data_IF_384628425676
#
_entry.id   IF_384628425676
#
_cell.length_a   1.000
_cell.length_b   1.000
_cell.length_c   1.000
_cell.angle_alpha   90.00
_cell.angle_beta   90.00
_cell.angle_gamma   90.00
#
_symmetry.space_group_name_H-M   'P 1'
#
loop_
_entity.id
_entity.type
_entity.pdbx_description
1 polymer ?
#
# COMPACT_ATOMS: atom_id res chain seq x y z
N UNK A 1 -5.95 -30.83 39.04
CA UNK A 1 -6.88 -30.56 37.43
C UNK A 1 -6.44 -29.86 36.52
N UNK A 2 -6.92 -28.45 36.97
CA UNK A 2 -7.24 -27.49 35.86
C UNK A 2 -5.70 -27.26 35.21
N UNK A 3 -4.60 -27.30 35.77
CA UNK A 3 -3.25 -27.27 35.18
C UNK A 3 -3.06 -28.19 34.23
N UNK A 4 -3.43 -29.80 34.33
CA UNK A 4 -2.99 -30.83 33.75
C UNK A 4 -4.09 -30.44 32.45
N UNK A 5 -5.09 -30.26 32.32
CA UNK A 5 -6.05 -29.96 31.38
C UNK A 5 -5.24 -28.87 30.47
N UNK A 6 -4.97 -27.51 31.00
CA UNK A 6 -4.60 -26.93 30.52
C UNK A 6 -3.46 -27.09 29.95
N UNK A 7 -2.10 -27.95 30.19
CA UNK A 7 -0.86 -28.23 29.49
C UNK A 7 -1.47 -29.45 28.36
N UNK A 8 -2.77 -29.94 28.33
CA UNK A 8 -2.83 -30.85 27.35
C UNK A 8 -3.68 -29.82 26.68
N UNK A 9 -4.51 -29.12 26.45
CA UNK A 9 -5.05 -28.49 25.77
C UNK A 9 -4.22 -27.64 24.86
N UNK A 10 -2.99 -26.95 25.63
CA UNK A 10 -1.98 -26.19 25.23
C UNK A 10 -0.86 -26.81 23.93
N UNK A 11 -0.75 -28.84 24.27
CA UNK A 11 -0.26 -29.42 23.90
C UNK A 11 -1.01 -29.82 22.00
N UNK A 12 -1.82 -30.09 22.43
CA UNK A 12 -3.26 -30.24 21.45
C UNK A 12 -2.99 -29.41 20.58
N UNK A 13 -3.21 -28.49 20.86
CA UNK A 13 -3.14 -26.66 19.71
C UNK A 13 -2.33 -26.61 18.84
N UNK A 14 -0.80 -26.88 19.77
CA UNK A 14 0.23 -26.77 18.92
C UNK A 14 0.52 -28.00 18.26
N UNK A 15 0.29 -29.59 18.49
CA UNK A 15 0.44 -30.12 17.75
C UNK A 15 -0.29 -30.05 16.30
N UNK A 16 -1.76 -29.84 16.57
CA UNK A 16 -2.76 -29.16 15.41
C UNK A 16 -1.95 -27.72 14.14
N UNK A 17 -1.79 -26.89 15.40
CA UNK A 17 -0.91 -25.70 14.47
C UNK A 17 0.06 -26.20 13.72
N UNK A 18 1.28 -26.98 13.74
CA UNK A 18 2.15 -27.51 13.45
C UNK A 18 2.03 -28.69 12.69
N UNK A 19 0.68 -29.37 12.64
CA UNK A 19 0.20 -30.05 11.14
C UNK A 19 -0.07 -29.11 10.19
N UNK A 20 -1.36 -28.53 10.52
CA UNK A 20 -1.68 -27.14 9.53
C UNK A 20 -0.51 -26.37 8.91
N UNK A 21 0.15 -26.35 9.67
CA UNK A 21 1.42 -25.34 8.98
C UNK A 21 2.11 -26.51 7.69
N UNK A 22 2.80 -27.49 8.21
CA UNK A 22 2.94 -28.21 7.61
C UNK A 22 2.61 -29.06 6.49
N UNK A 23 1.40 -29.30 6.09
CA UNK A 23 0.67 -29.30 5.24
C UNK A 23 0.01 -28.08 4.46
N UNK A 24 -0.14 -26.97 4.83
CA UNK A 24 -0.06 -25.60 4.08
C UNK A 24 1.15 -25.79 3.20
N UNK A 25 2.53 -25.17 3.63
CA UNK A 25 3.40 -25.45 2.66
C UNK A 25 3.56 -25.87 1.35
N UNK A 26 2.95 -27.18 1.02
CA UNK A 26 2.89 -27.48 -0.03
C UNK A 26 2.02 -27.22 -1.23
N UNK A 27 1.03 -26.75 -0.16
CA UNK A 27 -0.56 -26.33 -1.40
C UNK A 27 -0.30 -24.68 -1.59
N UNK A 28 0.57 -23.69 -0.97
CA UNK A 28 0.78 -22.34 -1.34
C UNK A 28 2.47 -22.46 -1.85
N UNK A 29 3.12 -23.81 -2.22
CA UNK A 29 4.11 -24.08 -2.90
C UNK A 29 3.29 -24.07 -4.34
N UNK A 30 2.45 -24.78 -4.72
CA UNK A 30 2.10 -25.11 -5.97
C UNK A 30 0.54 -24.21 -5.99
N UNK A 31 0.26 -23.52 -5.44
CA UNK A 31 -1.42 -22.91 -5.66
C UNK A 31 -1.25 -21.12 -5.73
N UNK A 32 -1.06 -20.23 -6.33
CA UNK A 32 -1.67 -18.92 -6.81
C UNK A 32 -2.53 -18.49 -5.96
N UNK A 33 -3.58 -19.09 -6.55
CA UNK A 33 -5.17 -18.41 -6.08
C UNK A 33 -4.62 -18.84 -4.50
N UNK A 34 -4.73 -19.83 -3.65
CA UNK A 34 -4.47 -20.35 -2.31
C UNK A 34 -3.33 -19.21 -1.55
N UNK A 35 -2.41 -18.63 -2.17
CA UNK A 35 -1.85 -17.42 -2.21
C UNK A 35 -2.53 -16.36 -1.95
N UNK A 36 -2.90 -15.73 -2.97
CA UNK A 36 -3.92 -14.52 -3.03
C UNK A 36 -5.15 -14.60 -2.36
N UNK A 37 -5.75 -15.59 -2.22
CA UNK A 37 -6.52 -16.08 -0.48
C UNK A 37 -5.98 -15.76 0.38
N UNK A 38 -5.01 -16.26 0.80
CA UNK A 38 -4.69 -15.88 1.69
C UNK A 38 -4.15 -14.45 1.85
N UNK A 39 -3.28 -13.57 1.06
CA UNK A 39 -3.20 -12.23 1.41
C UNK A 39 -4.10 -11.06 1.19
N UNK A 40 -5.89 -11.70 0.36
CA UNK A 40 -6.75 -11.28 0.60
C UNK A 40 -7.29 -11.47 2.30
N UNK A 41 -7.06 -12.29 2.49
CA UNK A 41 -7.58 -12.33 3.96
C UNK A 41 -7.00 -11.47 5.20
N UNK A 42 -5.44 -11.60 4.78
CA UNK A 42 -4.87 -10.46 5.46
C UNK A 42 -5.14 -9.18 5.26
N UNK A 43 -5.26 -8.78 4.01
CA UNK A 43 -6.06 -7.60 4.11
C UNK A 43 -6.99 -7.33 4.72
N UNK A 44 -8.42 -8.44 4.44
CA UNK A 44 -9.34 -8.06 5.05
C UNK A 44 -9.67 -8.45 6.39
N UNK A 45 -8.88 -9.16 7.27
CA UNK A 45 -8.48 -8.81 8.46
C UNK A 45 -7.97 -7.93 8.94
N UNK A 46 -6.83 -6.98 8.56
CA UNK A 46 -6.47 -6.08 8.94
C UNK A 46 -7.73 -4.33 8.52
N UNK A 47 -8.57 -4.78 7.78
CA UNK A 47 -9.31 -3.51 7.24
C UNK A 47 -10.26 -3.52 7.76
N UNK A 48 -10.85 -4.74 8.42
CA UNK A 48 -12.28 -4.96 8.79
C UNK A 48 -13.19 -5.46 7.54
N UNK A 49 -12.67 -4.92 6.56
CA UNK A 49 -14.23 -5.56 5.45
C UNK A 49 -14.90 -6.55 5.54
N UNK A 50 -16.18 -6.73 5.83
CA UNK A 50 -16.71 -7.85 5.76
C UNK A 50 -16.88 -8.34 7.63
N UNK A 51 -17.23 -7.21 8.34
CA UNK A 51 -17.34 -7.87 9.83
C UNK A 51 -18.61 -8.34 10.02
N UNK A 52 -19.52 -9.05 9.58
CA UNK A 52 -20.98 -9.64 10.19
C UNK A 52 -21.18 -9.34 11.52
N UNK A 53 -21.68 -8.26 11.88
CA UNK A 53 -22.09 -7.77 13.17
C UNK A 53 -22.06 -7.91 14.52
N UNK A 54 -20.88 -8.97 15.00
CA UNK A 54 -20.84 -9.52 16.16
C UNK A 54 -18.81 -9.82 16.18
N UNK A 55 -18.04 -8.94 15.77
CA UNK A 55 -16.62 -8.89 16.13
C UNK A 55 -15.98 -7.59 15.22
N UNK A 56 -16.36 -6.21 15.46
CA UNK A 56 -15.96 -4.91 15.07
C UNK A 56 -14.81 -4.61 15.05
N UNK A 57 -13.59 -5.69 15.13
CA UNK A 57 -12.25 -4.88 15.63
C UNK A 57 -11.22 -5.18 14.34
N UNK A 58 -10.87 -4.51 13.59
CA UNK A 58 -10.07 -4.45 12.83
C UNK A 58 -8.41 -3.99 13.12
N UNK A 59 -7.16 -4.29 12.04
CA UNK A 59 -6.32 -4.23 12.73
C UNK A 59 -5.46 -5.33 12.67
N UNK A 60 -4.03 -5.17 13.36
CA UNK A 60 -3.14 -5.95 13.49
C UNK A 60 -3.33 -6.92 14.02
N UNK A 61 -4.42 -6.46 15.56
CA UNK A 61 -4.65 -7.86 16.28
C UNK A 61 -5.25 -8.63 16.04
N UNK A 62 -6.40 -8.05 15.04
CA UNK A 62 -7.19 -9.32 13.98
C UNK A 62 -5.87 -9.94 12.82
N UNK A 63 -5.55 -9.13 12.17
CA UNK A 63 -4.47 -10.30 11.58
C UNK A 63 -3.46 -11.05 12.68
N UNK A 64 -2.85 -11.15 13.55
CA UNK A 64 -2.06 -11.77 14.22
C UNK A 64 -2.92 -12.17 14.92
N UNK A 65 -4.29 -12.37 15.48
CA UNK A 65 -5.14 -13.28 16.26
C UNK A 65 -5.07 -12.46 17.63
N UNK A 66 -4.21 -12.00 18.13
CA UNK A 66 -4.44 -10.71 19.10
C UNK A 66 -5.78 -10.09 19.17
N UNK A 67 -7.03 -10.66 20.15
CA UNK A 67 -8.25 -10.06 20.10
C UNK A 67 -9.58 -11.28 20.20
N UNK A 68 -8.68 -12.18 19.69
CA UNK A 68 -9.35 -13.86 19.66
C UNK A 68 -9.30 -13.99 21.24
N UNK A 69 -9.33 -13.18 22.51
CA UNK A 69 -9.51 -14.01 23.67
C UNK A 69 -10.65 -14.45 24.11
N UNK A 70 -11.88 -16.02 24.28
CA UNK A 70 -12.49 -16.32 25.43
C UNK A 70 -14.05 -16.61 24.88
N UNK A 71 -14.17 -16.38 23.57
CA UNK A 71 -16.08 -16.08 23.41
C UNK A 71 -16.04 -17.58 22.43
N UNK A 72 -15.17 -18.25 22.04
CA UNK A 72 -15.79 -19.51 21.33
C UNK A 72 -15.58 -20.70 22.40
N UNK A 73 -16.81 -20.64 22.63
CA UNK A 73 -17.08 -21.78 24.10
C UNK A 73 -16.72 -23.28 22.56
N UNK A 74 -15.82 -24.61 23.06
CA UNK A 74 -15.18 -25.35 22.51
C UNK A 74 -14.69 -25.58 21.34
N UNK A 75 -14.37 -24.27 20.54
CA UNK A 75 -14.00 -24.89 19.14
C UNK A 75 -12.34 -24.43 18.84
N UNK A 76 -11.80 -25.52 17.82
CA UNK A 76 -10.49 -24.79 17.25
C UNK A 76 -10.75 -23.83 16.58
N UNK A 77 -10.03 -22.72 17.18
CA UNK A 77 -10.14 -21.03 16.82
C UNK A 77 -9.33 -21.53 15.43
N UNK A 78 -9.75 -20.59 14.16
CA UNK A 78 -8.86 -20.84 12.56
C UNK A 78 -7.76 -19.96 13.32
N UNK A 79 -6.65 -20.39 12.46
CA UNK A 79 -5.24 -19.90 12.63
C UNK A 79 -5.40 -18.34 12.01
N UNK A 80 -5.28 -17.42 12.43
CA UNK A 80 -4.81 -16.26 12.01
C UNK A 80 -4.24 -15.45 10.80
N UNK A 81 -4.73 -15.19 9.77
CA UNK A 81 -4.24 -14.72 8.23
C UNK A 81 -2.91 -14.80 8.28
N UNK A 82 -2.50 -13.30 9.23
CA UNK A 82 -0.75 -12.91 8.99
C UNK A 82 -0.30 -14.06 9.77
N UNK A 83 -0.45 -14.89 10.94
CA UNK A 83 0.15 -15.84 11.56
C UNK A 83 0.64 -16.81 10.83
N UNK A 84 -0.79 -17.46 9.26
CA UNK A 84 -0.54 -18.17 8.72
C UNK A 84 0.58 -18.07 7.27
N UNK A 85 0.28 -16.65 7.38
CA UNK A 85 1.63 -15.95 6.12
C UNK A 85 2.74 -16.07 6.66
N UNK A 86 2.96 -15.73 7.90
CA UNK A 86 4.28 -15.13 8.40
C UNK A 86 5.28 -16.83 8.32
N UNK A 87 4.36 -17.95 8.29
CA UNK A 87 4.67 -19.68 8.46
C UNK A 87 5.16 -19.94 7.10
N UNK A 88 4.43 -19.53 6.36
CA UNK A 88 4.19 -19.95 4.63
C UNK A 88 5.28 -19.00 3.91
N UNK A 89 5.30 -17.85 3.48
CA UNK A 89 5.94 -16.78 3.05
C UNK A 89 7.00 -17.43 2.37
N UNK A 90 8.12 -17.37 2.83
CA UNK A 90 9.51 -18.81 2.39
C UNK A 90 9.12 -20.36 1.37
N UNK A 91 8.01 -20.26 1.48
CA UNK A 91 7.46 -21.82 0.74
C UNK A 91 6.97 -20.76 -0.73
N UNK A 92 6.58 -19.86 -0.55
CA UNK A 92 5.67 -19.08 -2.31
C UNK A 92 7.23 -19.05 -3.29
N UNK A 93 6.98 -19.81 -4.09
CA UNK A 93 8.32 -19.66 -5.33
C UNK A 93 8.04 -18.23 -6.04
N UNK A 94 6.74 -18.14 -6.50
CA UNK A 94 6.69 -16.92 -7.48
C UNK A 94 6.34 -15.47 -6.87
N UNK A 95 7.18 -15.58 -6.31
CA UNK A 95 7.81 -13.93 -5.51
C UNK A 95 7.15 -12.53 -6.23
N UNK A 96 7.56 -12.62 -7.62
CA UNK A 96 7.03 -11.11 -8.63
C UNK A 96 5.58 -10.98 -8.90
N UNK A 97 5.20 -12.21 -9.36
CA UNK A 97 3.44 -12.10 -8.69
C UNK A 97 3.06 -11.60 -7.47
N UNK A 98 3.40 -11.38 -6.74
CA UNK A 98 3.17 -10.93 -4.97
C UNK A 98 2.58 -9.91 -5.52
N UNK A 99 4.30 -8.98 -5.39
CA UNK A 99 3.89 -7.58 -5.60
C UNK A 99 2.57 -6.78 -6.43
N UNK A 100 2.59 -7.61 -7.51
CA UNK A 100 0.96 -7.37 -8.81
C UNK A 100 -0.36 -7.58 -8.37
N UNK A 101 -0.25 -8.72 -7.30
CA UNK A 101 -1.38 -9.13 -6.37
C UNK A 101 -1.60 -7.86 -5.03
N UNK A 102 -0.26 -8.08 -4.81
CA UNK A 102 -0.73 -6.51 -3.34
C UNK A 102 -1.39 -5.61 -3.82
N UNK A 103 0.08 -4.80 -5.26
CA UNK A 103 -1.29 -3.89 -5.65
C UNK A 103 -2.77 -3.68 -6.02
N UNK A 104 -2.75 -4.85 -6.78
CA UNK A 104 -4.34 -5.33 -6.77
C UNK A 104 -5.05 -5.26 -5.32
N UNK A 105 -4.90 -5.57 -4.54
CA UNK A 105 -5.81 -6.35 -3.24
C UNK A 105 -5.69 -4.64 -2.76
N UNK A 106 -4.23 -3.83 -2.94
CA UNK A 106 -4.41 -2.25 -2.47
C UNK A 106 -5.89 -1.34 -2.61
N UNK A 107 -5.52 -1.31 -4.30
CA UNK A 107 -6.77 -0.90 -5.15
C UNK A 107 -8.31 -1.40 -5.27
N UNK A 108 -8.34 -2.70 -4.99
CA UNK A 108 -9.56 -3.35 -4.19
C UNK A 108 -9.72 -2.52 -3.00
N UNK A 109 -8.54 -2.82 -1.93
CA UNK A 109 -8.99 -2.14 -0.73
C UNK A 109 -9.75 -0.40 -0.67
N UNK A 110 -9.02 0.16 -1.51
CA UNK A 110 -9.19 1.85 -1.79
C UNK A 110 -10.27 1.75 -1.91
N UNK A 111 -11.03 0.70 -3.16
CA UNK A 111 -12.21 0.71 -3.81
C UNK A 111 -13.05 0.90 -2.49
N UNK A 112 -13.15 -0.54 -1.83
CA UNK A 112 -14.22 -0.75 -0.66
C UNK A 112 -14.25 0.21 0.28
N UNK A 113 -13.26 0.92 0.74
CA UNK A 113 -13.08 1.87 1.78
C UNK A 113 -13.76 3.15 1.35
N UNK A 114 -13.13 3.62 0.00
CA UNK A 114 -14.33 4.48 -0.59
C UNK A 114 -15.72 4.62 -0.62
N UNK A 115 -16.30 3.10 -0.87
CA UNK A 115 -17.91 2.94 -1.17
C UNK A 115 -18.62 2.67 0.21
N UNK A 116 -17.38 2.70 1.21
CA UNK A 116 -18.11 1.81 2.72
C UNK A 116 -19.20 2.47 3.38
N UNK A 117 -20.22 2.33 3.40
CA UNK A 117 -21.31 3.04 4.52
C UNK A 117 -20.69 2.72 6.04
N UNK A 118 -20.64 3.91 6.53
CA UNK A 118 -20.36 3.49 8.21
C UNK A 118 -21.62 2.50 8.63
N UNK A 119 -21.52 1.71 9.67
CA UNK A 119 -22.26 0.69 9.93
C UNK A 119 -23.62 0.93 10.29
N UNK A 120 -24.31 -0.12 9.29
CA UNK A 120 -25.86 0.40 9.73
C UNK A 120 -26.65 -0.10 10.66
N UNK A 121 -26.53 1.19 11.51
CA UNK A 121 -27.19 1.27 12.33
C UNK A 121 -29.10 1.63 12.47
N UNK A 122 -29.74 1.01 12.33
CA UNK A 122 -31.13 0.57 11.75
C UNK A 122 -32.01 1.35 10.90
N UNK A 123 -32.24 0.94 9.65
CA UNK A 123 -33.73 0.91 9.20
C UNK A 123 -33.62 -0.47 8.82
N UNK A 124 -34.66 -0.71 8.84
CA UNK A 124 -35.34 -2.17 8.99
C UNK A 124 -36.44 -1.00 7.32
N UNK A 125 -36.70 -2.12 6.74
CA UNK A 125 -37.49 -1.77 5.39
C UNK A 125 -37.25 -0.73 5.03
N UNK A 126 -36.43 -1.32 3.35
CA UNK A 126 -37.48 -0.72 1.68
C UNK A 126 -36.51 -1.33 0.57
N UNK A 127 -37.64 -2.37 -0.09
CA UNK A 127 -37.48 -3.15 -1.08
C UNK A 127 -36.41 -2.49 -2.02
N UNK A 128 -35.78 -3.65 -2.65
CA UNK A 128 -35.70 -3.43 -4.59
C UNK A 128 -35.53 -2.46 -5.27
N UNK A 129 -34.38 -1.72 -5.12
CA UNK A 129 -34.25 -0.75 -6.54
C UNK A 129 -32.90 -1.02 -6.88
N UNK A 130 -32.85 -0.96 -8.40
CA UNK A 130 -31.84 -1.76 -9.48
C UNK A 130 -30.63 -0.24 -9.24
N UNK A 131 -29.75 -0.38 -9.64
CA UNK A 131 -28.17 0.22 -9.94
C UNK A 131 -28.04 1.36 -9.83
N UNK A 132 -27.31 1.87 -8.86
CA UNK A 132 -26.37 2.90 -8.16
C UNK A 132 -25.47 3.10 -7.60
N UNK A 133 -24.67 2.79 -7.38
CA UNK A 133 -23.41 2.30 -6.14
C UNK A 133 -23.59 3.64 -5.21
N UNK A 134 -24.17 4.14 -4.36
CA UNK A 134 -24.38 5.55 -3.55
C UNK A 134 -23.19 5.36 -2.49
N UNK A 135 -22.16 5.84 -2.55
CA UNK A 135 -20.69 5.55 -2.04
C UNK A 135 -21.68 6.91 -0.56
N UNK A 136 -21.37 6.26 0.60
CA UNK A 136 -21.76 7.23 1.68
C UNK A 136 -20.58 8.44 1.71
N UNK A 137 -21.27 9.28 2.48
CA UNK A 137 -19.80 10.39 2.50
C UNK A 137 -18.84 9.80 4.02
N UNK A 138 -18.25 9.20 3.63
CA UNK A 138 -17.20 8.84 4.85
C UNK A 138 -16.26 10.17 4.60
N UNK A 139 -15.46 10.63 6.09
CA UNK A 139 -14.64 11.76 6.61
C UNK A 139 -13.64 11.38 5.41
N UNK A 140 -12.59 11.92 4.74
CA UNK A 140 -11.48 12.01 3.74
C UNK A 140 -10.46 11.75 5.12
N UNK A 141 -10.47 12.00 6.03
CA UNK A 141 -9.63 11.67 7.01
C UNK A 141 -9.39 9.99 7.52
N UNK A 142 -11.28 9.41 7.83
CA UNK A 142 -10.99 7.75 8.22
C UNK A 142 -10.84 7.21 7.01
N UNK A 143 -11.10 7.96 5.94
CA UNK A 143 -10.37 7.20 4.75
C UNK A 143 -8.89 6.69 4.42
N UNK A 144 -8.31 7.67 4.87
CA UNK A 144 -6.77 7.92 4.51
C UNK A 144 -6.30 7.52 5.57
N UNK A 145 -6.65 7.08 6.77
CA UNK A 145 -6.22 6.31 7.74
C UNK A 145 -6.42 4.78 7.60
N UNK A 146 -7.54 4.26 6.74
CA UNK A 146 -7.77 2.63 6.13
C UNK A 146 -6.62 2.82 5.01
N UNK A 147 -6.62 3.43 4.31
CA UNK A 147 -5.67 3.90 3.07
C UNK A 147 -3.89 3.64 3.47
N UNK A 148 -3.70 4.22 4.95
CA UNK A 148 -2.62 3.77 5.12
C UNK A 148 -2.17 2.78 5.37
N UNK A 149 -2.90 2.06 6.09
CA UNK A 149 -3.32 0.80 7.23
C UNK A 149 -3.09 -0.57 5.83
N UNK A 150 -3.72 -0.02 4.56
CA UNK A 150 -3.62 -1.11 3.54
C UNK A 150 -2.08 -0.94 2.84
N UNK A 151 -2.08 -0.08 2.63
CA UNK A 151 -0.17 0.65 2.21
C UNK A 151 0.95 -0.29 2.92
N UNK A 152 0.51 -0.08 4.26
CA UNK A 152 1.57 -0.13 5.44
C UNK A 152 1.10 -2.09 5.52
N UNK A 153 0.32 -2.72 5.26
CA UNK A 153 0.17 -3.86 5.52
C UNK A 153 0.92 -4.63 3.67
N UNK A 154 0.38 -4.23 3.08
CA UNK A 154 1.38 -4.60 1.41
C UNK A 154 2.51 -3.78 1.75
N UNK A 155 3.18 -3.26 2.15
CA UNK A 155 4.66 -2.96 1.87
C UNK A 155 5.45 -4.08 3.09
N UNK A 156 4.93 -4.24 4.03
CA UNK A 156 5.42 -5.26 4.94
C UNK A 156 5.11 -6.58 4.33
N UNK A 157 4.08 -7.11 3.70
CA UNK A 157 4.12 -8.52 2.84
C UNK A 157 4.54 -8.77 1.65
N UNK A 158 5.85 -7.47 0.72
CA UNK A 158 5.90 -7.41 0.05
C UNK A 158 7.72 -7.58 0.27
N UNK A 159 7.93 -6.89 1.18
CA UNK A 159 9.06 -7.05 2.00
C UNK A 159 9.32 -8.16 2.68
N UNK A 160 8.40 -9.05 3.37
CA UNK A 160 8.55 -10.10 3.93
C UNK A 160 8.52 -11.25 2.61
N UNK A 161 8.23 -11.17 1.49
CA UNK A 161 8.27 -12.52 0.31
C UNK A 161 9.61 -12.27 -0.34
N UNK A 162 10.09 -11.19 -0.56
CA UNK A 162 11.37 -11.31 -1.52
C UNK A 162 12.32 -9.87 -0.79
N UNK A 163 11.98 -9.14 -0.10
CA UNK A 163 12.79 -8.33 0.36
C UNK A 163 13.36 -7.44 -0.42
N UNK A 164 14.65 -7.04 -1.11
CA UNK A 164 15.14 -5.66 -1.37
C UNK A 164 15.11 -6.24 -3.16
N UNK A 165 15.10 -7.44 -3.69
CA UNK A 165 15.03 -7.59 -5.36
C UNK A 165 13.80 -7.18 -5.27
N UNK A 166 12.17 -8.05 -4.49
CA UNK A 166 10.88 -7.56 -4.75
C UNK A 166 10.31 -6.03 -5.11
N UNK A 167 11.44 -5.22 -3.89
CA UNK A 167 11.21 -3.85 -3.96
C UNK A 167 12.17 -3.21 -5.27
N UNK A 168 13.10 -3.60 -5.50
CA UNK A 168 13.76 -3.23 -7.03
C UNK A 168 12.86 -3.37 -8.06
N UNK A 169 12.31 -4.31 -8.33
CA UNK A 169 11.60 -4.52 -9.43
C UNK A 169 9.94 -3.87 -8.90
N UNK A 170 9.32 -3.43 -7.96
CA UNK A 170 8.32 -2.99 -7.51
C UNK A 170 8.78 -1.19 -7.89
N UNK A 171 9.78 -0.62 -8.18
CA UNK A 171 10.19 0.65 -8.31
C UNK A 171 10.43 0.41 -9.56
N UNK A 172 11.08 -0.06 -10.47
CA UNK A 172 11.41 -0.30 -11.71
C UNK A 172 10.75 -0.84 -12.81
N UNK A 173 9.49 -1.56 -12.67
CA UNK A 173 8.83 -2.10 -13.38
C UNK A 173 7.30 -2.11 -12.71
N UNK A 174 6.96 -2.92 -11.99
CA UNK A 174 5.82 -3.04 -11.47
C UNK A 174 4.72 -1.34 -11.37
N UNK A 175 5.30 -0.60 -10.63
CA UNK A 175 5.14 1.18 -10.72
C UNK A 175 4.28 1.78 -12.11
N UNK A 176 5.75 1.23 -12.43
CA UNK A 176 5.84 2.18 -13.98
C UNK A 176 4.65 1.34 -14.86
N UNK A 177 4.90 0.23 -15.46
CA UNK A 177 3.89 -0.73 -15.85
C UNK A 177 2.34 -0.31 -15.36
N UNK A 178 2.33 -0.49 -14.05
CA UNK A 178 0.81 0.18 -13.61
C UNK A 178 0.35 1.64 -13.59
N UNK A 179 1.22 2.38 -13.58
CA UNK A 179 0.80 3.86 -14.19
C UNK A 179 0.59 3.81 -15.79
N UNK A 180 1.29 2.94 -16.64
CA UNK A 180 1.21 2.87 -18.25
C UNK A 180 0.09 2.17 -18.49
N UNK A 181 0.08 0.53 -17.60
CA UNK A 181 -1.50 0.24 -17.98
C UNK A 181 -2.62 0.95 -18.20
N UNK A 182 -3.53 0.49 -19.26
CA UNK A 182 -4.96 1.54 -19.41
C UNK A 182 -5.74 0.59 -19.09
N UNK A 183 -6.42 1.34 -17.49
CA UNK A 183 -7.48 0.98 -17.31
C UNK A 183 -8.61 1.89 -17.12
N UNK A 184 -9.30 1.46 -17.88
CA UNK A 184 -10.25 2.22 -19.02
C UNK A 184 -11.36 2.86 -17.37
N UNK A 185 -11.36 3.71 -17.31
CA UNK A 185 -12.32 4.95 -16.59
C UNK A 185 -12.71 6.07 -17.41
N UNK A 186 -14.49 4.94 -17.50
CA UNK A 186 -15.51 5.88 -18.34
C UNK A 186 -15.43 6.89 -17.59
N UNK A 187 -15.74 8.20 -17.79
CA UNK A 187 -15.86 9.45 -17.11
C UNK A 187 -17.30 9.26 -16.51
N UNK A 188 -16.97 9.76 -15.10
CA UNK A 188 -18.68 10.15 -14.41
C UNK A 188 -17.76 10.96 -13.20
N UNK A 189 -17.83 12.30 -13.29
CA UNK A 189 -17.95 12.95 -11.59
C UNK A 189 -18.89 12.44 -10.96
N UNK A 190 -18.45 11.76 -9.66
CA UNK A 190 -19.21 11.03 -8.58
C UNK A 190 -18.08 10.33 -7.78
N UNK A 191 -18.22 9.39 -6.83
CA UNK A 191 -17.48 8.70 -5.83
C UNK A 191 -16.35 8.47 -6.75
N UNK A 192 -16.36 8.44 -7.66
CA UNK A 192 -14.88 7.67 -8.45
C UNK A 192 -13.18 8.68 -8.65
N UNK A 193 -13.78 10.25 -8.46
CA UNK A 193 -12.94 11.25 -8.11
C UNK A 193 -11.94 10.97 -6.79
N UNK A 194 -12.69 10.44 -5.72
CA UNK A 194 -12.44 10.03 -4.51
C UNK A 194 -11.46 8.44 -4.05
N UNK A 195 -12.19 7.95 -5.10
CA UNK A 195 -11.20 6.61 -5.14
C UNK A 195 -9.99 7.23 -5.82
N UNK A 196 -10.05 7.64 -7.21
CA UNK A 196 -8.69 7.72 -7.55
C UNK A 196 -7.82 8.45 -6.25
N UNK A 197 -8.21 9.54 -6.04
CA UNK A 197 -7.44 10.52 -5.17
C UNK A 197 -6.53 9.51 -4.31
N UNK A 198 -7.74 8.50 -3.45
CA UNK A 198 -7.08 7.39 -2.83
C UNK A 198 -6.14 6.36 -3.28
N UNK A 199 -6.15 6.42 -4.50
CA UNK A 199 -5.76 5.17 -5.17
C UNK A 199 -4.08 6.05 -5.27
N UNK A 200 -3.78 7.02 -5.65
CA UNK A 200 -2.36 7.70 -5.66
C UNK A 200 -1.96 7.64 -4.14
N UNK A 201 -2.91 8.24 -3.58
CA UNK A 201 -2.59 8.27 -2.26
C UNK A 201 -2.08 6.80 -1.76
N UNK A 202 -2.41 5.60 -1.84
CA UNK A 202 -2.01 4.68 -1.05
C UNK A 202 -1.13 3.17 -2.15
N UNK A 203 -0.74 4.23 -3.22
CA UNK A 203 0.67 3.73 -3.91
C UNK A 203 1.51 4.75 -3.60
N UNK A 204 1.41 5.68 -3.30
CA UNK A 204 2.62 6.66 -2.83
C UNK A 204 3.24 6.39 -1.31
N UNK A 205 2.44 6.06 -0.64
CA UNK A 205 2.50 5.73 0.57
C UNK A 205 2.86 3.72 1.13
N UNK A 206 3.04 3.31 -0.23
CA UNK A 206 2.97 1.80 -0.44
C UNK A 206 4.58 2.14 -0.64
N UNK A 207 4.72 2.82 -1.94
CA UNK A 207 6.26 3.02 -2.81
C UNK A 207 7.17 3.13 -1.40
N UNK A 208 6.86 4.32 -0.79
CA UNK A 208 7.44 4.81 0.37
C UNK A 208 8.15 4.22 1.63
N UNK A 209 7.02 3.24 1.98
CA UNK A 209 7.34 2.27 3.11
C UNK A 209 8.14 1.19 2.47
N UNK A 210 7.60 0.53 1.38
CA UNK A 210 8.79 -0.22 0.63
C UNK A 210 10.32 -0.16 0.70
N UNK A 211 10.21 1.16 0.42
CA UNK A 211 11.72 1.70 0.16
C UNK A 211 12.44 1.60 1.13
N UNK A 212 11.23 2.02 2.29
CA UNK A 212 11.97 2.53 3.41
C UNK A 212 12.05 1.16 3.85
N UNK A 213 11.57 -0.02 4.42
CA UNK A 213 11.93 -1.13 4.63
C UNK A 213 13.11 -1.73 4.06
N UNK A 214 13.69 -1.56 2.35
CA UNK A 214 14.65 -1.99 1.69
C UNK A 214 15.58 -0.81 2.51
N UNK A 215 15.23 0.04 2.50
CA UNK A 215 17.07 1.04 2.10
C UNK A 215 17.13 1.95 3.58
N UNK A 216 16.31 1.72 3.96
CA UNK A 216 16.51 2.78 5.68
C UNK A 216 16.25 4.09 5.04
N UNK A 217 15.78 5.26 5.98
CA UNK A 217 15.81 6.59 5.78
C UNK A 217 17.09 6.76 5.69
N UNK A 218 17.90 6.80 6.14
CA UNK A 218 19.17 7.43 6.29
C UNK A 218 20.13 6.50 5.36
N UNK A 219 21.41 7.50 4.96
CA UNK A 219 22.43 6.56 4.27
C UNK A 219 23.28 5.46 4.95
N UNK A 220 22.92 5.31 6.56
CA UNK A 220 23.73 4.36 7.17
C UNK A 220 23.83 2.85 6.62
N UNK A 221 23.24 2.28 6.72
CA UNK A 221 22.16 0.81 5.65
C UNK A 221 23.61 0.81 4.51
N UNK A 222 24.05 -0.80 4.79
CA UNK A 222 24.69 -1.15 3.20
C UNK A 222 23.31 -1.47 1.96
N UNK A 223 22.10 -1.59 2.22
CA UNK A 223 21.14 -2.07 1.54
C UNK A 223 21.14 -0.48 1.04
N UNK A 224 21.30 0.72 1.37
CA UNK A 224 20.77 2.01 0.99
C UNK A 224 21.79 2.31 -0.55
N UNK A 225 23.04 1.41 -0.26
CA UNK A 225 23.93 1.63 -1.70
C UNK A 225 23.23 1.36 -3.42
N UNK A 226 22.33 1.03 -3.01
CA UNK A 226 20.99 0.72 -4.41
C UNK A 226 19.99 1.76 -4.45
N UNK A 227 20.07 2.51 -3.28
CA UNK A 227 18.89 3.33 -3.70
C UNK A 227 18.76 4.28 -4.38
N UNK A 228 19.79 4.79 -4.77
CA UNK A 228 20.20 6.29 -6.17
C UNK A 228 19.98 5.72 -7.04
N UNK A 229 20.21 4.64 -7.70
CA UNK A 229 20.28 3.95 -8.80
C UNK A 229 18.84 3.31 -8.87
N UNK A 230 17.58 2.70 -8.00
CA UNK A 230 16.76 2.10 -8.15
C UNK A 230 15.69 3.47 -7.96
N UNK A 231 16.01 4.50 -6.83
CA UNK A 231 15.09 5.92 -7.27
C UNK A 231 15.01 6.83 -8.12
N UNK A 232 16.46 6.49 -8.68
CA UNK A 232 16.73 7.59 -9.66
C UNK A 232 16.05 7.40 -10.72
N UNK A 233 15.91 5.75 -11.39
CA UNK A 233 15.11 5.33 -12.66
C UNK A 233 13.44 5.82 -11.89
N UNK A 234 13.05 5.76 -10.93
CA UNK A 234 11.71 5.83 -10.59
C UNK A 234 11.36 7.06 -10.08
N UNK A 235 11.95 8.44 -10.45
CA UNK A 235 11.61 9.45 -10.22
C UNK A 235 12.23 10.52 -11.62
N UNK A 236 13.14 9.25 -12.49
CA UNK A 236 12.94 9.52 -13.78
C UNK A 236 11.94 9.42 -14.70
N UNK A 237 11.15 8.56 -14.28
CA UNK A 237 9.84 8.00 -14.79
C UNK A 237 8.89 9.13 -14.39
N UNK A 238 8.62 9.77 -13.50
CA UNK A 238 8.09 10.60 -13.01
C UNK A 238 8.12 11.77 -14.02
N UNK A 239 9.65 12.36 -13.72
CA UNK A 239 9.79 13.81 -14.72
C UNK A 239 9.29 13.41 -16.01
N UNK A 240 9.59 12.32 -16.72
CA UNK A 240 9.26 12.14 -18.25
C UNK A 240 7.90 12.08 -18.65
N UNK A 241 7.12 11.40 -17.14
CA UNK A 241 5.69 11.36 -17.46
C UNK A 241 5.24 12.73 -17.39
N UNK A 242 5.61 13.39 -16.48
CA UNK A 242 5.37 15.22 -15.90
C UNK A 242 5.63 16.14 -17.40
N UNK A 243 7.02 15.47 -17.81
CA UNK A 243 7.09 16.30 -18.93
C UNK A 243 6.45 15.86 -20.71
N UNK A 244 5.29 14.80 -20.50
CA UNK A 244 4.79 14.07 -21.44
C UNK A 244 5.10 13.23 -21.88
N UNK A 245 6.71 13.09 -22.19
CA UNK A 245 7.43 12.41 -22.94
C UNK A 245 6.64 10.45 -22.56
N UNK A 246 6.02 10.56 -21.97
CA UNK A 246 5.50 9.28 -21.36
C UNK A 246 3.93 9.02 -21.47
N UNK A 247 3.03 8.53 -21.95
CA UNK A 247 1.50 8.25 -22.06
C UNK A 247 1.34 7.36 -20.48
N UNK A 248 0.44 7.73 -20.00
CA UNK A 248 0.18 7.49 -19.01
C UNK A 248 -1.50 6.57 -19.20
N UNK A 249 -1.76 5.58 -18.72
CA UNK A 249 -3.10 4.78 -19.00
C UNK A 249 -3.92 4.62 -17.78
N UNK A 250 -2.92 5.37 -16.79
CA UNK A 250 -4.44 5.41 -15.38
C UNK A 250 -4.81 7.20 -15.35
N UNK A 251 -6.29 7.83 -14.70
CA UNK A 251 -6.72 8.19 -14.90
C UNK A 251 -5.51 9.48 -13.81
N UNK A 252 -6.04 10.89 -14.38
CA UNK A 252 -5.20 11.85 -14.24
C UNK A 252 -4.84 12.75 -12.68
N UNK A 253 -6.33 11.93 -11.85
CA UNK A 253 -6.22 12.17 -10.37
C UNK A 253 -5.92 11.28 -9.82
N UNK A 254 -5.60 9.84 -10.16
CA UNK A 254 -4.46 9.13 -9.43
C UNK A 254 -3.18 9.34 -9.78
N UNK A 255 -2.77 9.85 -11.15
CA UNK A 255 -1.66 10.20 -11.22
C UNK A 255 -1.31 11.64 -10.43
N UNK A 256 -1.82 12.50 -10.60
CA UNK A 256 -1.41 13.90 -9.71
C UNK A 256 -1.45 13.27 -8.23
N UNK A 257 -2.43 12.58 -7.51
CA UNK A 257 -2.41 12.55 -6.20
C UNK A 257 -0.81 11.16 -5.80
N UNK A 258 -0.93 10.16 -6.53
CA UNK A 258 0.61 9.92 -6.56
C UNK A 258 1.93 10.96 -6.50
N UNK A 259 1.78 11.63 -7.49
CA UNK A 259 3.56 12.38 -7.96
C UNK A 259 3.43 13.56 -6.34
N UNK A 260 2.49 13.79 -6.28
CA UNK A 260 1.90 15.42 -5.12
C UNK A 260 2.41 13.88 -3.52
N UNK A 261 1.92 12.90 -3.40
CA UNK A 261 2.18 12.43 -1.76
C UNK A 261 3.48 11.76 -1.83
N UNK A 262 3.76 11.17 -3.12
CA UNK A 262 5.09 10.61 -2.64
C UNK A 262 6.45 11.72 -2.93
N UNK A 263 6.27 12.87 -3.98
CA UNK A 263 7.54 13.98 -3.01
C UNK A 263 7.08 14.56 -2.12
N UNK A 264 5.88 14.49 -1.64
CA UNK A 264 5.99 15.06 -0.64
C UNK A 264 6.43 14.94 0.60
N UNK A 265 5.92 12.74 0.83
CA UNK A 265 6.70 12.23 1.68
C UNK A 265 8.36 11.90 1.41
N UNK A 266 8.70 11.81 0.05
CA UNK A 266 10.16 12.28 0.23
C UNK A 266 10.53 13.70 1.16
N UNK A 267 10.17 14.56 0.44
CA UNK A 267 10.89 15.55 1.53
C UNK A 267 10.35 16.05 2.61
N UNK A 268 9.25 15.60 3.20
CA UNK A 268 8.94 15.52 4.84
C UNK A 268 9.65 14.39 5.43
N UNK A 269 9.59 13.25 5.22
CA UNK A 269 10.04 11.75 5.74
C UNK A 269 11.35 11.37 5.51
N UNK A 270 11.85 11.63 3.97
CA UNK A 270 13.08 10.23 3.81
C UNK A 270 13.85 11.53 2.62
N UNK A 271 14.36 12.88 3.37
CA UNK A 271 14.83 14.03 2.75
C UNK A 271 16.45 13.59 2.12
N UNK A 272 16.95 12.18 3.00
CA UNK A 272 18.12 12.08 2.18
C UNK A 272 18.41 11.32 0.80
N UNK A 273 16.80 10.66 0.11
CA UNK A 273 16.57 9.95 -1.00
C UNK A 273 16.43 11.55 -1.76
N UNK A 274 16.13 12.45 -1.52
CA UNK A 274 15.96 13.74 -2.12
C UNK A 274 17.13 14.04 -2.94
N UNK A 275 18.40 14.43 -1.88
CA UNK A 275 19.39 14.71 -2.30
C UNK A 275 20.39 13.26 -2.52
N UNK A 276 19.88 12.13 -3.00
CA UNK A 276 20.20 11.52 -4.12
C UNK A 276 19.93 10.98 -5.24
N UNK A 277 19.65 11.94 -5.80
CA UNK A 277 18.62 11.65 -7.02
C UNK A 277 19.24 13.36 -7.77
N UNK A 278 19.65 12.64 -9.52
CA UNK A 278 19.70 14.08 -10.21
C UNK A 278 19.41 15.34 -10.22
N UNK A 279 20.25 16.28 -10.12
CA UNK A 279 19.78 17.32 -10.46
C UNK A 279 18.98 18.00 -11.01
N UNK A 280 19.01 16.80 -12.68
CA UNK A 280 17.99 17.56 -13.70
C UNK A 280 17.14 16.98 -13.60
N UNK A 281 16.59 15.45 -12.57
CA UNK A 281 15.09 15.70 -12.62
C UNK A 281 14.99 16.10 -11.75
N UNK A 282 15.03 16.66 -10.73
CA UNK A 282 15.00 17.65 -9.20
C UNK A 282 14.18 18.84 -10.15
N UNK A 283 15.24 19.16 -11.30
CA UNK A 283 14.62 20.23 -11.88
C UNK A 283 12.88 20.13 -12.75
N UNK A 284 12.79 19.23 -13.20
CA UNK A 284 12.23 18.88 -14.29
C UNK A 284 10.86 18.53 -13.52
N UNK A 285 11.32 17.41 -12.31
CA UNK A 285 10.13 17.65 -11.16
C UNK A 285 9.25 18.75 -10.91
N UNK A 286 10.25 19.53 -10.51
CA UNK A 286 9.53 20.96 -9.81
C UNK A 286 9.21 21.94 -10.64
N UNK A 287 9.52 21.83 -11.90
CA UNK A 287 8.64 22.74 -13.57
C UNK A 287 7.41 21.48 -13.25
N UNK A 288 7.22 20.90 -13.08
CA UNK A 288 5.75 20.05 -13.51
C UNK A 288 4.87 20.32 -12.09
N UNK A 289 5.38 20.35 -10.61
CA UNK A 289 4.61 20.79 -10.06
C UNK A 289 4.24 22.02 -9.81
N UNK A 290 5.12 22.97 -10.60
CA UNK A 290 4.45 24.29 -10.46
C UNK A 290 3.31 24.59 -11.17
N UNK A 291 3.67 23.40 -12.58
CA UNK A 291 2.47 23.19 -13.27
C UNK A 291 1.49 23.62 -12.70
N UNK A 292 1.10 22.33 -12.07
CA UNK A 292 -0.02 22.27 -11.05
C UNK A 292 -0.64 22.97 -10.16
N UNK A 293 0.14 24.44 -9.70
CA UNK A 293 -0.18 25.21 -8.56
C UNK A 293 0.31 24.72 -7.08
N UNK A 294 1.37 24.04 -7.46
CA UNK A 294 2.04 23.09 -6.30
C UNK A 294 3.57 23.52 -5.62
N UNK A 295 3.44 25.33 -5.77
CA UNK A 295 4.69 26.04 -5.60
C UNK A 295 5.70 25.62 -4.33
N UNK A 296 4.83 25.60 -3.50
CA UNK A 296 5.92 25.35 -1.88
C UNK A 296 6.32 24.13 -2.26
N UNK A 297 5.68 22.90 -3.05
CA UNK A 297 6.25 21.66 -3.23
C UNK A 297 7.38 21.51 -3.70
N UNK A 298 7.24 22.32 -5.12
CA UNK A 298 8.51 22.46 -6.12
C UNK A 298 9.54 23.32 -5.56
N UNK A 299 9.45 24.02 -4.68
CA UNK A 299 10.60 24.90 -4.08
C UNK A 299 11.05 24.01 -3.22
N UNK A 300 10.33 23.36 -2.05
CA UNK A 300 11.03 22.19 -1.00
C UNK A 300 11.90 21.15 -1.70
N UNK A 301 11.34 20.59 -3.02
CA UNK A 301 12.24 19.25 -3.71
C UNK A 301 13.43 19.99 -3.50
N UNK A 302 13.97 21.22 -4.49
CA UNK A 302 15.19 21.77 -4.58
C UNK A 302 15.51 22.41 -3.84
N UNK A 303 15.11 22.79 -2.53
CA UNK A 303 15.79 23.63 -1.42
C UNK A 303 16.60 21.83 -0.90
N UNK A 304 16.12 20.76 -1.19
CA UNK A 304 16.22 19.69 -0.44
C UNK A 304 17.36 18.97 -1.46
N UNK A 305 17.38 19.09 -2.50
CA UNK A 305 18.47 18.55 -3.63
C UNK A 305 20.08 19.55 -3.64
N UNK A 306 20.07 20.27 -2.58
CA UNK A 306 21.66 20.38 -2.91
C UNK A 306 21.66 21.51 -3.34
N UNK A 307 23.24 22.25 -3.89
CA UNK A 307 23.59 23.23 -4.38
C UNK A 307 23.64 23.22 -5.61
N UNK A 308 23.33 21.99 -6.33
CA UNK A 308 23.15 21.63 -8.24
C UNK A 308 21.75 22.21 -8.33
N UNK A 309 20.97 22.47 -6.99
CA UNK A 309 19.34 22.98 -7.43
C UNK A 309 19.42 23.92 -7.23
N UNK A 310 20.42 24.55 -6.54
CA UNK A 310 19.74 26.65 -5.75
C UNK A 310 19.64 27.19 -6.99
N UNK A 311 20.03 26.88 -8.16
CA UNK A 311 19.90 27.82 -9.25
C UNK A 311 18.87 27.90 -9.66
N UNK A 312 17.95 26.82 -10.10
CA UNK A 312 16.59 26.61 -10.34
C UNK A 312 15.82 26.53 -8.94
N UNK A 313 15.94 26.65 -7.47
CA UNK A 313 15.37 27.13 -6.29
C UNK A 313 15.41 28.75 -6.73
N UNK A 314 16.53 29.75 -7.01
CA UNK A 314 16.38 31.34 -7.30
C UNK A 314 16.12 31.23 -8.28
N UNK A 315 15.46 30.55 -9.48
CA UNK A 315 14.84 31.21 -10.91
C UNK A 315 13.16 30.89 -10.32
N UNK A 316 12.61 29.94 -9.49
CA UNK A 316 11.63 29.95 -9.38
C UNK A 316 10.62 30.86 -8.52
N UNK A 317 11.77 31.28 -7.28
CA UNK A 317 10.95 32.45 -6.63
C UNK A 317 11.27 34.05 -7.30
N UNK A 318 12.24 33.99 -8.08
CA UNK A 318 12.47 35.21 -8.49
C UNK A 318 11.03 35.35 -9.75
N UNK A 319 10.38 33.98 -10.69
CA UNK A 319 9.67 33.91 -11.19
C UNK A 319 8.24 33.99 -10.37
N UNK A 320 8.50 33.75 -9.46
CA UNK A 320 7.10 33.49 -8.67
C UNK A 320 6.87 34.74 -7.45
N UNK A 321 7.33 35.92 -7.98
CA UNK A 321 7.02 37.56 -7.53
C UNK A 321 6.22 38.13 -8.90
#
# INVERSE_FOLDING_TARGET
MPIVASLWTQKAKRWFDFLVFSASRTVFLHNNDAVFQLLKSCFTATLGLNALAISSSGGVGALLGHGYGSHFFGGISPVAPGILYLRVYRSIQETVFITEEIVSLIMFSVREIACSDLPRERVDKLKRTRNGTRCGKISLMAAMTRVKLAASLGASLVWLSGGLGLVQALFKETLPSWFIAVYSSEHKEGPEGMVAMLRGYALAYFAVLCGAFAWGIDSSSSASKRRPEVLGLHMEFLASALDGKISLGCDGVTWRSYVLAFVSLMVGCVPSWVLEVDADVLRRLSKGLRQWNEGELALAILGIGGIETMGAAAELIIEGQ
#
